data_IF_061527846919
#
_entry.id   IF_061527846919
#
_cell.length_a   1.000
_cell.length_b   1.000
_cell.length_c   1.000
_cell.angle_alpha   90.00
_cell.angle_beta   90.00
_cell.angle_gamma   90.00
#
_symmetry.space_group_name_H-M   'P 1'
#
loop_
_entity.id
_entity.type
_entity.pdbx_description
1 polymer ?
#
# COMPACT_ATOMS: atom_id res chain seq x y z
N UNK A 1 -26.11 11.86 4.15
CA UNK A 1 -24.47 11.66 3.69
C UNK A 1 -23.68 11.62 4.68
N UNK A 2 -22.81 10.77 4.91
CA UNK A 2 -21.20 10.47 5.01
C UNK A 2 -20.88 9.44 5.87
N UNK A 3 -19.80 8.70 4.95
CA UNK A 3 -19.04 7.55 5.48
C UNK A 3 -18.39 7.01 3.95
N UNK A 4 -17.24 7.52 4.03
CA UNK A 4 -16.18 7.08 3.40
C UNK A 4 -15.56 7.99 2.66
N UNK A 5 -14.42 8.28 4.38
CA UNK A 5 -13.00 8.80 3.98
C UNK A 5 -12.35 8.43 5.08
N UNK A 6 -12.50 7.17 5.61
CA UNK A 6 -11.74 6.66 6.96
C UNK A 6 -10.93 5.14 6.39
N UNK A 7 -10.74 4.75 5.58
CA UNK A 7 -9.90 4.09 4.87
C UNK A 7 -8.14 4.03 4.18
N UNK A 8 -8.36 5.45 3.88
CA UNK A 8 -7.05 5.68 3.61
C UNK A 8 -5.68 5.94 4.84
N UNK A 9 -6.64 6.96 5.66
CA UNK A 9 -5.87 7.73 6.78
C UNK A 9 -5.44 5.82 7.29
N UNK A 10 -6.20 5.15 7.60
CA UNK A 10 -5.82 3.80 8.23
C UNK A 10 -4.87 3.15 7.32
N UNK A 11 -4.56 2.86 6.26
CA UNK A 11 -3.60 2.40 5.50
C UNK A 11 -1.85 3.29 5.57
N UNK A 12 -2.22 4.61 5.72
CA UNK A 12 -0.97 5.31 5.81
C UNK A 12 -0.43 5.02 6.91
N UNK A 13 0.84 5.03 6.82
CA UNK A 13 2.37 4.84 8.13
C UNK A 13 3.35 4.40 7.51
N UNK A 14 4.41 4.28 8.23
CA UNK A 14 5.87 3.41 8.25
C UNK A 14 5.66 1.96 8.52
N UNK A 15 5.33 1.09 7.91
CA UNK A 15 5.15 0.07 8.18
C UNK A 15 6.90 -0.60 7.95
N UNK A 16 7.12 -1.85 9.15
CA UNK A 16 7.99 -2.80 8.83
C UNK A 16 7.29 -4.42 8.44
N UNK A 17 7.87 -4.82 7.46
CA UNK A 17 7.81 -6.20 7.32
C UNK A 17 8.65 -6.92 7.58
N UNK A 18 8.58 -8.28 7.84
CA UNK A 18 9.87 -8.90 8.12
C UNK A 18 10.08 -10.22 6.97
N UNK A 19 11.11 -10.22 6.44
CA UNK A 19 11.63 -11.06 5.21
C UNK A 19 12.67 -11.90 5.97
N UNK A 20 12.62 -13.06 6.32
CA UNK A 20 13.92 -13.81 6.89
C UNK A 20 14.04 -13.10 7.94
N UNK A 21 15.79 -12.75 8.13
CA UNK A 21 16.61 -12.07 8.93
C UNK A 21 16.74 -10.58 8.84
N UNK A 22 16.18 -10.14 7.21
CA UNK A 22 15.82 -8.91 7.36
C UNK A 22 14.61 -7.92 8.05
N UNK A 23 14.50 -7.10 8.29
CA UNK A 23 12.99 -6.17 8.51
C UNK A 23 13.60 -4.86 6.97
N UNK A 24 12.41 -5.25 6.33
CA UNK A 24 12.26 -4.14 5.23
C UNK A 24 10.80 -2.56 6.19
N UNK A 25 11.27 -1.30 5.65
CA UNK A 25 10.61 -0.23 5.55
C UNK A 25 9.80 -0.51 4.42
N UNK A 26 8.89 -0.32 4.99
CA UNK A 26 7.43 0.53 3.65
C UNK A 26 6.76 1.30 4.28
N UNK A 27 7.14 2.57 3.57
CA UNK A 27 6.25 3.60 3.70
C UNK A 27 5.35 3.93 3.01
N UNK A 28 3.74 4.05 3.45
CA UNK A 28 2.36 4.26 2.95
C UNK A 28 2.09 5.69 3.25
N UNK A 29 1.75 6.52 2.15
CA UNK A 29 1.25 7.76 2.29
C UNK A 29 -0.08 7.75 1.82
N UNK A 30 -0.34 8.82 2.36
CA UNK A 30 -1.95 9.07 1.97
C UNK A 30 -2.24 9.68 0.70
N UNK A 31 -1.06 10.14 -0.01
CA UNK A 31 -1.23 10.61 -1.44
C UNK A 31 -1.58 10.00 -2.40
N UNK A 32 -1.99 8.42 -2.01
CA UNK A 32 -1.75 7.09 -2.96
C UNK A 32 -0.33 6.51 -3.06
N UNK A 33 0.68 6.98 -2.76
CA UNK A 33 2.18 6.73 -2.73
C UNK A 33 2.15 5.40 -1.83
N UNK A 34 3.13 4.70 -2.18
CA UNK A 34 3.97 3.43 -1.41
C UNK A 34 5.23 3.65 -1.53
N UNK A 35 6.75 3.27 -0.84
CA UNK A 35 8.32 3.52 -1.02
C UNK A 35 8.69 2.32 -0.08
N UNK A 36 9.25 1.32 -0.77
CA UNK A 36 9.86 0.39 -0.23
C UNK A 36 11.11 0.10 -1.13
N UNK A 37 12.35 0.56 -0.17
CA UNK A 37 13.59 0.86 -0.22
C UNK A 37 13.70 1.82 -1.42
N UNK A 38 14.31 1.65 -2.34
CA UNK A 38 14.43 2.46 -3.73
C UNK A 38 12.92 2.58 -4.66
N UNK A 39 12.36 1.30 -4.39
CA UNK A 39 10.89 1.39 -5.91
C UNK A 39 9.62 2.00 -5.05
N UNK A 40 9.18 2.85 -5.71
CA UNK A 40 8.14 3.39 -5.73
C UNK A 40 6.53 3.06 -6.30
N UNK A 41 5.79 2.94 -5.44
CA UNK A 41 4.19 2.02 -6.03
C UNK A 41 3.55 3.71 -5.91
N UNK A 42 2.51 2.74 -6.52
CA UNK A 42 1.01 3.65 -6.58
C UNK A 42 0.09 2.88 -5.98
N UNK A 43 -0.97 2.96 -4.82
CA UNK A 43 -1.67 2.24 -4.12
C UNK A 43 -3.12 2.82 -3.87
N UNK A 44 -4.09 1.64 -4.08
CA UNK A 44 -5.06 2.28 -3.91
C UNK A 44 -6.31 0.97 -2.66
N UNK A 45 -7.10 1.38 -2.05
CA UNK A 45 -7.84 0.69 -1.64
C UNK A 45 -9.57 0.69 -1.72
N UNK A 46 -9.94 -0.57 -2.33
CA UNK A 46 -10.91 -0.80 -2.92
C UNK A 46 -11.54 -1.88 -2.17
N UNK A 47 -12.64 -1.96 -1.48
CA UNK A 47 -13.44 -2.62 -0.28
C UNK A 47 -12.45 -3.23 0.38
N UNK A 48 -12.30 -4.25 0.78
CA UNK A 48 -11.23 -5.05 1.58
C UNK A 48 -10.10 -5.20 0.93
N UNK A 49 -9.62 -4.85 -0.54
CA UNK A 49 -8.47 -4.89 -1.40
C UNK A 49 -7.75 -3.79 -1.33
N UNK A 50 -6.59 -4.45 -1.38
CA UNK A 50 -5.39 -3.28 -1.80
C UNK A 50 -4.74 -3.95 -3.36
N UNK A 51 -5.20 -2.44 -3.84
CA UNK A 51 -4.46 -2.56 -5.19
C UNK A 51 -2.94 -1.70 -5.03
N UNK A 52 -1.65 -2.37 -5.86
CA UNK A 52 -0.46 -1.90 -6.20
C UNK A 52 -0.61 -1.65 -7.31
N UNK A 53 0.06 -0.79 -7.91
CA UNK A 53 1.10 -0.68 -9.06
C UNK A 53 2.66 0.16 -9.08
N UNK A 54 3.61 -0.59 -10.02
CA UNK A 54 4.58 -0.47 -9.91
C UNK A 54 4.81 0.35 -11.25
N UNK A 55 5.89 0.71 -11.58
CA UNK A 55 6.27 1.35 -12.77
C UNK A 55 6.23 1.28 -14.29
N UNK A 56 5.44 0.06 -13.76
CA UNK A 56 5.53 -1.08 -14.85
C UNK A 56 3.56 -0.85 -15.61
N UNK A 57 3.08 -0.27 -14.58
CA UNK A 57 1.75 0.32 -14.99
C UNK A 57 0.80 -0.98 -14.84
N UNK A 58 0.72 -2.24 -14.36
CA UNK A 58 0.17 -3.63 -13.58
C UNK A 58 -0.10 -2.98 -12.70
N UNK A 59 -1.57 -3.38 -12.17
CA UNK A 59 -2.61 -3.51 -11.05
C UNK A 59 -2.02 -5.17 -10.75
N UNK A 60 -1.33 -5.11 -9.42
CA UNK A 60 -1.43 -6.35 -8.32
C UNK A 60 -2.81 -6.05 -7.47
N UNK A 61 -3.56 -7.01 -6.92
CA UNK A 61 -4.72 -6.96 -6.03
C UNK A 61 -4.21 -8.10 -5.24
N UNK A 62 -4.07 -7.39 -3.94
CA UNK A 62 -4.17 -8.16 -2.86
C UNK A 62 -5.66 -8.12 -1.97
N UNK A 63 -5.80 -9.14 -1.12
CA UNK A 63 -6.39 -8.93 -0.13
C UNK A 63 -6.03 -8.03 1.52
N UNK A 64 -6.80 -7.24 1.98
CA UNK A 64 -5.89 -6.49 2.93
C UNK A 64 -6.68 -6.94 4.40
N UNK A 65 -6.11 -7.20 5.02
CA UNK A 65 -6.72 -6.24 6.67
C UNK A 65 -5.80 -5.41 7.80
N UNK A 66 -6.47 -4.50 8.36
CA UNK A 66 -5.81 -3.93 9.24
C UNK A 66 -6.45 -3.97 10.65
N UNK A 67 -5.60 -4.05 11.68
CA UNK A 67 -6.04 -4.54 13.11
C UNK A 67 -4.93 -3.70 14.16
N UNK A 68 -5.72 -2.70 14.52
CA UNK A 68 -4.56 -1.83 15.24
C UNK A 68 -3.11 -1.17 14.49
N UNK A 69 -1.85 -1.46 14.72
CA UNK A 69 -0.61 -1.83 14.26
C UNK A 69 -0.30 -2.55 13.29
N UNK A 70 -1.18 -3.90 13.11
CA UNK A 70 -1.07 -4.76 11.87
C UNK A 70 -1.65 -4.80 10.71
N UNK A 71 -0.98 -5.12 9.55
CA UNK A 71 -1.82 -4.98 8.26
C UNK A 71 -1.46 -6.34 7.73
N UNK A 72 -2.01 -7.26 7.74
CA UNK A 72 -2.14 -8.16 6.75
C UNK A 72 -2.42 -8.12 4.97
N UNK A 73 -1.35 -8.97 4.47
CA UNK A 73 -2.16 -8.93 2.78
C UNK A 73 -2.04 -10.09 2.55
N UNK A 74 -2.46 -10.60 1.56
CA UNK A 74 -2.77 -12.00 1.05
C UNK A 74 -3.18 -12.17 -0.03
N UNK A 75 -2.95 -12.95 -0.66
CA UNK A 75 -3.14 -13.31 -2.12
C UNK A 75 -2.22 -12.99 -3.17
N UNK A 76 -2.77 -12.55 -4.46
CA UNK A 76 -1.85 -11.60 -5.14
C UNK A 76 -1.02 -12.89 -5.96
N UNK A 77 0.31 -12.48 -5.54
CA UNK A 77 1.23 -13.26 -5.76
C UNK A 77 2.23 -13.89 -4.87
N UNK A 78 1.51 -13.22 -3.26
CA UNK A 78 2.04 -14.25 -2.35
C UNK A 78 1.85 -15.51 -2.42
N UNK A 79 2.62 -16.59 -2.19
CA UNK A 79 2.68 -17.46 -1.38
C UNK A 79 2.17 -17.97 -0.55
N UNK A 80 1.43 -16.97 0.82
CA UNK A 80 1.43 -16.98 2.08
C UNK A 80 1.30 -15.68 2.37
N UNK A 81 -0.03 -15.22 3.34
CA UNK A 81 0.13 -14.10 3.93
C UNK A 81 1.21 -13.42 4.72
N UNK A 82 1.56 -12.21 4.23
CA UNK A 82 2.48 -11.59 5.06
C UNK A 82 1.40 -10.63 5.95
N UNK A 83 2.34 -10.23 7.22
CA UNK A 83 1.79 -8.94 8.00
C UNK A 83 2.79 -8.51 8.48
N UNK A 84 2.79 -6.99 8.62
CA UNK A 84 3.43 -6.00 8.95
C UNK A 84 3.25 -5.48 9.87
N UNK A 85 3.89 -4.49 10.59
CA UNK A 85 3.75 -3.79 12.00
C UNK A 85 4.03 -2.28 11.70
N UNK A 86 2.82 -1.74 11.82
CA UNK A 86 3.21 -0.46 12.20
C UNK A 86 4.32 0.48 13.15
N UNK A 87 4.91 1.15 12.72
CA UNK A 87 6.16 1.47 13.45
C UNK A 87 5.93 2.92 13.71
N UNK A 88 5.39 3.83 13.08
CA UNK A 88 5.68 5.23 13.01
C UNK A 88 4.22 6.15 11.75
N UNK A 89 3.91 7.43 11.77
CA UNK A 89 3.49 8.04 10.97
C UNK A 89 4.21 7.94 9.38
N UNK A 90 3.24 8.19 8.68
CA UNK A 90 3.69 8.66 7.07
C UNK A 90 4.83 9.63 7.50
N UNK A 91 6.04 9.91 6.32
CA UNK A 91 6.42 10.95 5.96
C UNK A 91 5.96 11.22 4.86
N UNK A 92 6.33 12.52 4.82
CA UNK A 92 5.87 13.25 3.66
C UNK A 92 6.62 12.65 2.37
N UNK A 93 6.11 12.41 1.16
CA UNK A 93 6.45 12.46 -0.41
C UNK A 93 7.52 13.53 -0.62
N UNK A 94 8.54 13.24 -0.80
CA UNK A 94 9.74 14.09 -1.62
C UNK A 94 9.36 14.37 -2.87
N UNK A 95 9.26 15.54 -3.55
CA UNK A 95 8.70 16.02 -4.74
C UNK A 95 9.19 15.41 -6.13
N UNK A 96 10.96 15.06 -5.80
CA UNK A 96 11.41 14.58 -6.38
C UNK A 96 11.05 12.92 -7.06
N UNK A 97 10.30 12.27 -5.91
CA UNK A 97 9.65 10.83 -5.93
C UNK A 97 8.68 10.77 -7.25
N UNK A 98 9.24 10.17 -8.40
CA UNK A 98 7.82 9.73 -9.16
C UNK A 98 7.16 8.82 -8.84
N UNK A 99 5.49 9.31 -9.22
CA UNK A 99 4.84 7.94 -8.85
C UNK A 99 3.92 6.98 -9.85
N UNK A 100 4.10 6.19 -10.23
CA UNK A 100 3.28 5.13 -10.97
C UNK A 100 1.85 6.43 -11.25
N UNK A 101 1.89 6.48 -12.47
CA UNK A 101 0.16 6.94 -12.73
C UNK A 101 -0.70 6.44 -12.59
N UNK A 102 -1.94 6.70 -12.32
CA UNK A 102 -3.19 6.23 -11.80
C UNK A 102 -3.74 5.09 -13.22
N UNK A 103 -4.45 4.43 -12.75
CA UNK A 103 -5.02 3.44 -13.85
C UNK A 103 -5.63 4.43 -14.44
N UNK A 104 -6.26 4.15 -16.16
CA UNK A 104 -7.16 5.21 -16.89
C UNK A 104 -8.39 4.84 -16.72
N UNK A 105 -9.55 5.91 -16.55
CA UNK A 105 -10.55 6.00 -15.96
C UNK A 105 -11.61 4.98 -16.38
N UNK A 106 -11.22 4.70 -17.46
CA UNK A 106 -11.99 3.08 -18.14
C UNK A 106 -11.94 1.72 -17.28
N UNK A 107 -10.33 1.67 -17.22
CA UNK A 107 -9.94 0.48 -15.76
C UNK A 107 -10.94 0.95 -14.43
N UNK A 108 -12.01 0.22 -14.14
CA UNK A 108 -12.79 0.62 -13.26
C UNK A 108 -12.29 -1.16 -12.37
N UNK A 109 -11.49 -0.37 -11.18
CA UNK A 109 -11.38 -1.54 -10.11
C UNK A 109 -12.71 -2.08 -9.62
N UNK A 110 -13.01 -3.35 -9.91
CA UNK A 110 -14.28 -4.33 -9.77
C UNK A 110 -13.90 -4.27 -8.66
#
# INVERSE_FOLDING_TARGET
MVGAVQAPLRLAGNWQARAGDEIRHIMVRGDSSAQFGEEVARWRVVGDSLWITLGDGVWQVYGMTIAGDKLTISGGDLEKPVTLRRVGPPTVRPDTLAIPDPPAPNQRAW
#
